data_IF_997425316043
#
_entry.id   IF_997425316043
#
_cell.length_a   1.000
_cell.length_b   1.000
_cell.length_c   1.000
_cell.angle_alpha   90.00
_cell.angle_beta   90.00
_cell.angle_gamma   90.00
#
_symmetry.space_group_name_H-M   'P 1'
#
loop_
_entity.id
_entity.type
_entity.pdbx_description
1 polymer ?
#
# COMPACT_ATOMS: atom_id res chain seq x y z
N UNK A 1 -53.21 -20.96 -9.36
CA UNK A 1 -52.07 -21.53 -7.74
C UNK A 1 -50.90 -21.17 -8.65
N UNK A 2 -50.02 -20.41 -9.38
CA UNK A 2 -49.11 -19.29 -8.51
C UNK A 2 -47.87 -19.86 -7.77
N UNK A 3 -47.09 -20.58 -8.61
CA UNK A 3 -45.91 -21.22 -8.08
C UNK A 3 -44.39 -20.89 -8.90
N UNK A 4 -44.49 -19.92 -10.11
CA UNK A 4 -42.99 -19.68 -10.82
C UNK A 4 -42.77 -17.98 -11.05
N UNK A 5 -43.66 -17.11 -10.27
CA UNK A 5 -42.96 -16.15 -10.29
C UNK A 5 -42.41 -15.58 -9.11
N UNK A 6 -41.72 -16.45 -7.95
CA UNK A 6 -41.03 -16.20 -6.90
C UNK A 6 -39.87 -16.52 -7.12
N UNK A 7 -39.17 -17.42 -7.85
CA UNK A 7 -37.72 -17.97 -7.76
C UNK A 7 -37.12 -16.47 -8.94
N UNK A 8 -37.74 -15.88 -9.52
CA UNK A 8 -37.22 -14.74 -10.47
C UNK A 8 -36.79 -13.69 -9.78
N UNK A 9 -37.39 -13.12 -8.63
CA UNK A 9 -37.40 -11.91 -8.10
C UNK A 9 -35.82 -12.22 -6.77
N UNK A 10 -35.54 -13.21 -6.50
CA UNK A 10 -34.19 -13.54 -5.32
C UNK A 10 -33.17 -13.33 -6.39
N UNK A 11 -32.74 -13.60 -7.44
CA UNK A 11 -31.68 -13.44 -8.02
C UNK A 11 -31.10 -11.48 -8.05
N UNK A 12 -31.93 -11.07 -8.84
CA UNK A 12 -31.47 -9.63 -8.88
C UNK A 12 -30.86 -8.72 -7.47
N UNK A 13 -31.24 -9.15 -6.20
CA UNK A 13 -30.68 -8.58 -5.13
C UNK A 13 -29.24 -8.50 -5.25
N UNK A 14 -28.48 -9.90 -5.76
CA UNK A 14 -26.95 -10.10 -5.98
C UNK A 14 -26.43 -9.31 -6.73
N UNK A 15 -26.79 -8.47 -7.68
CA UNK A 15 -26.03 -7.75 -8.69
C UNK A 15 -26.01 -5.60 -7.92
N UNK A 16 -26.58 -5.45 -6.60
CA UNK A 16 -25.63 -4.39 -6.22
C UNK A 16 -25.33 -4.17 -4.89
N UNK A 17 -24.22 -5.14 -4.87
CA UNK A 17 -23.04 -4.79 -4.30
C UNK A 17 -22.31 -2.98 -4.69
N UNK A 18 -22.24 -2.16 -4.42
CA UNK A 18 -22.03 -1.01 -4.66
C UNK A 18 -20.54 -1.08 -4.52
N UNK A 19 -19.14 -1.40 -5.27
CA UNK A 19 -18.06 -1.33 -5.31
C UNK A 19 -17.87 0.14 -4.62
N UNK A 20 -17.52 0.18 -3.64
CA UNK A 20 -16.91 1.22 -2.74
C UNK A 20 -15.86 1.53 -3.32
N UNK A 21 -15.71 2.64 -4.11
CA UNK A 21 -14.84 3.18 -4.87
C UNK A 21 -14.95 4.35 -4.21
N UNK A 22 -13.15 4.20 -3.47
CA UNK A 22 -12.65 5.47 -2.26
C UNK A 22 -13.18 6.49 -2.48
N UNK A 23 -14.22 7.43 -1.81
CA UNK A 23 -15.25 8.35 -1.63
C UNK A 23 -14.27 9.83 -2.05
N UNK A 24 -13.15 10.15 -3.11
CA UNK A 24 -11.91 11.07 -3.58
C UNK A 24 -11.40 11.22 -5.12
N UNK A 25 -11.40 12.04 -5.32
CA UNK A 25 -10.60 12.06 -6.44
C UNK A 25 -9.17 11.74 -6.05
N UNK A 26 -8.28 10.47 -6.32
CA UNK A 26 -6.74 10.79 -6.33
C UNK A 26 -6.18 11.69 -6.16
N UNK A 27 -5.35 11.81 -4.99
CA UNK A 27 -3.78 12.70 -4.35
C UNK A 27 -2.92 12.67 -5.96
N UNK A 28 -2.48 14.42 -6.55
CA UNK A 28 -1.45 13.84 -7.45
C UNK A 28 -0.26 14.06 -6.40
N UNK A 29 0.89 13.27 -6.73
CA UNK A 29 1.96 13.15 -6.12
C UNK A 29 2.45 14.92 -6.15
N UNK A 30 2.59 15.29 -6.95
CA UNK A 30 3.37 16.71 -7.63
C UNK A 30 1.51 17.63 -6.22
N UNK A 31 0.76 17.07 -6.26
CA UNK A 31 0.08 18.33 -5.11
C UNK A 31 0.41 18.05 -3.60
N UNK A 32 0.63 16.49 -3.38
CA UNK A 32 1.31 16.27 -1.79
C UNK A 32 3.11 16.85 -1.89
N UNK A 33 3.70 16.49 -2.50
CA UNK A 33 5.24 17.00 -2.68
C UNK A 33 5.24 18.94 -2.32
N UNK A 34 4.45 19.72 -3.13
CA UNK A 34 4.10 20.82 -3.02
C UNK A 34 4.14 21.72 -1.60
N UNK A 35 3.11 20.65 -0.97
CA UNK A 35 3.11 21.23 0.45
C UNK A 35 2.13 20.12 1.54
N UNK A 36 3.45 19.02 1.80
CA UNK A 36 3.18 18.05 2.46
C UNK A 36 3.00 18.07 3.58
N UNK A 37 3.22 19.39 4.65
CA UNK A 37 3.04 19.31 5.80
C UNK A 37 1.88 19.07 6.61
N UNK A 38 0.63 19.51 5.25
CA UNK A 38 -0.79 19.27 6.07
C UNK A 38 -1.54 18.41 6.06
N UNK A 39 -0.73 16.69 5.10
CA UNK A 39 -1.07 15.57 4.90
C UNK A 39 0.22 14.78 6.10
N UNK A 40 1.01 15.64 7.44
CA UNK A 40 1.51 15.08 8.48
C UNK A 40 0.64 13.95 8.89
N UNK A 41 0.55 12.28 9.29
CA UNK A 41 0.04 11.78 9.95
C UNK A 41 -1.24 11.48 9.42
N UNK A 42 -1.70 12.12 8.00
CA UNK A 42 -3.05 11.84 7.29
C UNK A 42 -2.51 10.73 6.59
N UNK A 43 -4.14 9.95 6.14
CA UNK A 43 -4.51 9.28 5.12
C UNK A 43 -4.53 9.68 3.79
N UNK A 44 -3.96 9.09 2.63
CA UNK A 44 -3.98 9.69 1.30
C UNK A 44 -4.54 8.66 0.29
N UNK A 45 -5.17 8.85 -0.40
CA UNK A 45 -5.60 7.97 -1.79
C UNK A 45 -4.75 9.31 -3.12
N UNK A 46 -3.74 7.50 -3.27
CA UNK A 46 -2.66 8.03 -4.24
C UNK A 46 -3.17 6.90 -5.23
N UNK A 47 -2.81 7.18 -6.91
CA UNK A 47 -3.32 6.79 -8.46
C UNK A 47 -1.46 6.78 -8.35
N UNK A 48 -1.31 5.45 -9.68
CA UNK A 48 -0.07 5.60 -10.57
C UNK A 48 0.24 3.94 -11.14
N UNK A 49 1.49 4.16 -11.98
CA UNK A 49 2.33 3.01 -12.15
C UNK A 49 3.71 2.61 -11.00
N UNK A 50 3.43 1.11 -10.79
CA UNK A 50 4.47 1.20 -9.77
C UNK A 50 5.50 0.36 -10.54
N UNK A 51 6.80 0.97 -10.11
CA UNK A 51 8.43 1.23 -10.54
C UNK A 51 9.01 0.78 -9.27
N UNK A 52 10.46 -0.11 -9.66
CA UNK A 52 11.08 -0.01 -8.96
C UNK A 52 10.98 -1.00 -7.78
N UNK A 53 10.47 -2.15 -7.65
CA UNK A 53 9.33 -3.39 -6.64
C UNK A 53 10.82 -3.89 -5.72
N UNK A 54 11.40 -3.90 -5.11
CA UNK A 54 12.24 -4.22 -3.89
C UNK A 54 11.65 -4.89 -2.47
N UNK A 55 12.07 -6.37 -2.46
CA UNK A 55 11.42 -6.78 -0.82
C UNK A 55 12.87 -6.01 -0.44
N UNK A 56 12.55 -5.83 0.58
CA UNK A 56 13.52 -5.32 2.18
C UNK A 56 13.58 -6.68 2.29
N UNK A 57 15.02 -7.00 2.63
CA UNK A 57 15.36 -8.06 3.43
C UNK A 57 15.30 -7.63 4.87
N UNK A 58 14.39 -8.38 5.43
CA UNK A 58 14.65 -8.28 7.54
C UNK A 58 15.63 -8.97 7.69
N UNK A 59 16.70 -8.40 7.97
CA UNK A 59 17.37 -8.90 8.89
C UNK A 59 16.64 -9.46 10.34
N UNK A 60 16.42 -10.70 10.53
CA UNK A 60 15.51 -11.31 11.46
C UNK A 60 16.22 -10.44 13.04
N UNK A 61 15.07 -9.79 13.49
CA UNK A 61 15.39 -8.82 14.74
C UNK A 61 15.88 -10.01 15.59
N UNK A 62 17.06 -9.73 16.06
CA UNK A 62 17.28 -10.28 17.58
C UNK A 62 16.70 -9.31 18.57
N UNK A 63 14.97 -9.97 18.84
CA UNK A 63 14.97 -9.30 20.07
C UNK A 63 15.37 -10.64 21.54
N UNK A 64 16.32 -9.70 22.18
CA UNK A 64 16.84 -11.25 22.93
C UNK A 64 15.99 -11.82 24.24
N UNK A 65 14.87 -11.18 24.52
CA UNK A 65 13.74 -11.87 25.26
C UNK A 65 12.79 -12.25 24.40
N UNK A 66 13.18 -12.99 22.92
CA UNK A 66 12.22 -14.00 22.59
C UNK A 66 13.06 -15.10 21.91
N UNK A 67 13.23 -15.90 22.23
CA UNK A 67 13.85 -17.01 21.25
C UNK A 67 13.91 -17.43 20.29
N UNK A 68 12.62 -16.94 20.09
CA UNK A 68 11.66 -17.14 18.49
C UNK A 68 12.55 -15.91 17.03
N UNK A 69 13.32 -16.48 16.39
CA UNK A 69 13.68 -15.77 15.51
C UNK A 69 12.43 -15.61 14.65
N UNK A 70 11.85 -14.63 14.32
CA UNK A 70 10.87 -14.26 13.54
C UNK A 70 11.02 -13.82 11.85
N UNK A 71 10.72 -15.06 10.83
CA UNK A 71 10.57 -14.34 9.60
C UNK A 71 9.14 -14.25 9.15
N UNK A 72 8.94 -13.38 8.64
CA UNK A 72 7.59 -12.57 7.50
C UNK A 72 7.66 -13.26 6.59
N UNK A 73 6.71 -14.38 5.99
CA UNK A 73 6.37 -14.89 4.68
C UNK A 73 5.97 -13.53 4.01
N UNK A 74 5.39 -12.55 4.51
CA UNK A 74 5.16 -11.39 3.82
C UNK A 74 6.16 -10.18 4.12
N UNK A 75 7.08 -10.63 3.28
CA UNK A 75 8.05 -9.44 3.90
C UNK A 75 7.91 -7.84 3.93
N UNK A 76 8.37 -6.98 4.41
CA UNK A 76 8.39 -5.67 4.21
C UNK A 76 9.24 -5.28 2.47
N UNK A 77 8.02 -4.43 1.67
CA UNK A 77 9.32 -3.96 0.65
C UNK A 77 8.55 -2.25 0.09
N UNK A 78 9.30 -1.94 -0.88
CA UNK A 78 9.45 -0.56 -1.71
C UNK A 78 9.05 -0.47 -2.92
N UNK A 79 8.74 0.28 -3.19
CA UNK A 79 8.12 0.55 -4.75
C UNK A 79 8.16 2.05 -4.83
N UNK A 80 8.61 2.66 -6.13
CA UNK A 80 8.22 3.92 -6.30
C UNK A 80 7.07 3.59 -7.46
N UNK A 81 5.91 4.82 -6.97
CA UNK A 81 4.58 4.97 -7.55
C UNK A 81 4.97 6.29 -8.63
N UNK A 82 4.67 5.91 -9.69
CA UNK A 82 4.66 7.22 -10.38
C UNK A 82 3.39 7.14 -11.25
N UNK A 83 2.55 9.40 -11.00
CA UNK A 83 1.79 9.71 -11.60
C UNK A 83 2.13 10.48 -12.90
N UNK A 84 1.20 11.25 -13.24
CA UNK A 84 1.55 11.93 -14.44
C UNK A 84 2.17 13.33 -13.86
N UNK A 85 2.59 13.23 -12.76
CA UNK A 85 3.18 14.90 -11.77
C UNK A 85 3.92 14.13 -11.09
N UNK A 86 4.82 13.29 -11.07
CA UNK A 86 5.84 13.02 -10.15
C UNK A 86 5.65 11.25 -10.04
N UNK A 87 7.05 11.20 -8.88
CA UNK A 87 7.26 9.75 -8.01
C UNK A 87 7.56 9.83 -6.49
N UNK A 88 6.90 9.23 -6.15
CA UNK A 88 6.77 8.99 -4.70
C UNK A 88 7.59 7.52 -4.21
N UNK A 89 8.33 7.12 -3.12
CA UNK A 89 8.54 6.17 -2.51
C UNK A 89 7.47 5.51 -1.77
N UNK A 90 6.99 4.57 -1.98
CA UNK A 90 6.19 3.55 -1.02
C UNK A 90 6.55 3.03 -0.37
N UNK A 91 6.62 2.47 0.82
CA UNK A 91 6.74 1.50 1.55
C UNK A 91 6.05 0.49 2.13
N UNK A 92 5.39 -0.84 2.12
CA UNK A 92 4.45 -1.75 2.57
C UNK A 92 5.04 -2.65 3.98
N UNK A 93 4.45 -2.43 4.93
CA UNK A 93 4.80 -2.81 6.00
C UNK A 93 4.98 -4.49 6.10
N UNK A 94 5.93 -5.17 6.64
CA UNK A 94 5.75 -6.96 6.40
C UNK A 94 4.25 -7.29 6.84
N UNK A 95 3.59 -8.34 6.65
CA UNK A 95 2.46 -8.57 7.10
C UNK A 95 2.41 -10.62 7.46
N UNK A 96 1.74 -10.68 8.27
CA UNK A 96 1.70 -12.48 9.37
C UNK A 96 1.22 -13.06 8.17
N UNK A 97 1.50 -14.06 8.13
CA UNK A 97 2.18 -14.99 9.18
C UNK A 97 4.01 -14.67 9.19
N UNK A 98 4.26 -14.41 10.64
CA UNK A 98 5.47 -15.02 10.90
C UNK A 98 5.38 -16.13 11.30
N UNK A 99 6.96 -16.94 11.19
CA UNK A 99 7.37 -18.23 11.04
C UNK A 99 8.44 -17.78 12.10
N UNK A 100 8.80 -19.20 12.10
CA UNK A 100 10.28 -19.50 13.36
C UNK A 100 11.49 -20.27 12.27
N UNK A 101 10.80 -20.97 11.21
CA UNK A 101 11.75 -21.25 10.13
C UNK A 101 11.52 -20.12 9.00
N UNK A 102 13.00 -20.32 8.70
CA UNK A 102 13.35 -19.24 7.42
C UNK A 102 12.11 -20.08 6.44
N UNK A 103 11.30 -19.77 5.74
CA UNK A 103 10.34 -19.78 4.85
C UNK A 103 10.66 -18.90 3.60
N UNK A 104 10.55 -19.65 1.94
CA UNK A 104 10.93 -19.01 0.92
C UNK A 104 9.49 -17.46 1.47
N UNK A 105 10.59 -16.42 0.68
CA UNK A 105 9.34 -15.31 0.77
C UNK A 105 8.25 -14.92 -0.15
N UNK A 106 7.00 -14.68 0.36
CA UNK A 106 6.25 -14.25 -0.99
C UNK A 106 6.14 -13.08 -1.96
N UNK A 107 5.55 -13.28 -3.00
CA UNK A 107 6.47 -12.11 -4.17
C UNK A 107 5.84 -10.85 -3.29
N UNK A 108 6.03 -9.92 -3.72
CA UNK A 108 5.16 -8.54 -3.09
C UNK A 108 3.89 -8.73 -3.77
N UNK A 109 2.79 -8.05 -3.58
CA UNK A 109 1.57 -7.99 -4.32
C UNK A 109 1.37 -7.01 -5.35
N UNK A 110 2.47 -6.41 -5.83
CA UNK A 110 2.79 -5.21 -6.89
C UNK A 110 3.78 -5.91 -7.45
N UNK A 111 3.96 -5.88 -8.89
CA UNK A 111 4.86 -6.01 -10.20
C UNK A 111 5.30 -4.11 -10.75
N UNK A 112 6.37 -4.84 -11.14
CA UNK A 112 6.83 -3.50 -12.34
C UNK A 112 5.55 -3.25 -13.17
N UNK A 113 5.15 -2.06 -13.85
CA UNK A 113 4.34 -1.65 -14.66
C UNK A 113 2.66 -1.80 -14.15
N UNK A 114 2.78 -2.60 -12.71
CA UNK A 114 1.14 -2.63 -12.73
C UNK A 114 0.77 -1.64 -12.62
N UNK A 115 -0.66 -0.91 -12.70
CA UNK A 115 -1.19 0.14 -12.48
C UNK A 115 -2.45 -0.32 -10.64
N UNK A 116 -1.39 0.90 -10.23
CA UNK A 116 -2.27 0.37 -8.60
C UNK A 116 -2.75 1.47 -8.20
N UNK A 117 -3.61 1.65 -7.12
CA UNK A 117 -4.51 2.50 -6.34
C UNK A 117 -3.23 2.14 -4.74
N UNK A 118 -3.36 3.11 -3.92
CA UNK A 118 -3.02 3.27 -2.87
C UNK A 118 -3.52 3.87 -1.94
N UNK A 119 -3.86 3.11 -1.11
CA UNK A 119 -4.49 4.27 0.63
C UNK A 119 -2.89 4.61 1.68
N UNK A 120 -2.03 5.33 1.96
CA UNK A 120 -1.07 5.69 2.25
C UNK A 120 -1.06 6.66 3.61
N UNK A 121 -0.78 6.45 4.76
CA UNK A 121 -0.14 7.13 5.60
C UNK A 121 1.12 7.84 5.44
N UNK A 122 1.29 9.51 5.60
CA UNK A 122 2.12 10.37 5.12
C UNK A 122 2.81 10.83 6.15
N UNK A 123 4.07 10.71 6.08
CA UNK A 123 5.00 10.85 7.83
C UNK A 123 5.88 11.86 6.92
N UNK A 124 6.05 13.46 7.68
CA UNK A 124 6.60 13.90 6.84
C UNK A 124 7.53 14.23 8.39
N UNK A 125 8.54 14.47 7.84
CA UNK A 125 9.98 14.46 9.06
C UNK A 125 11.02 16.01 8.39
N UNK A 126 11.78 16.06 8.99
CA UNK A 126 12.97 16.59 8.70
C UNK A 126 14.57 15.80 9.40
N UNK A 127 14.74 15.73 8.03
CA UNK A 127 16.58 14.88 7.65
C UNK A 127 17.65 15.87 7.96
N UNK A 128 18.34 15.96 8.08
CA UNK A 128 19.05 16.82 8.73
C UNK A 128 20.74 16.20 7.94
N UNK A 129 21.42 16.65 6.93
CA UNK A 129 21.86 15.48 6.13
C UNK A 129 23.32 16.94 5.64
N UNK A 130 24.30 16.62 5.81
CA UNK A 130 25.58 17.54 5.20
C UNK A 130 25.45 19.25 5.53
N UNK A 131 24.90 19.19 6.61
CA UNK A 131 24.15 20.88 7.27
C UNK A 131 23.29 21.49 6.62
N UNK A 132 22.42 20.98 5.63
CA UNK A 132 21.22 20.95 5.51
C UNK A 132 19.96 20.45 5.65
N UNK A 133 19.17 21.23 6.13
CA UNK A 133 17.31 20.72 6.74
C UNK A 133 17.15 20.32 5.37
N UNK A 134 16.59 19.12 5.27
CA UNK A 134 15.75 18.87 4.04
C UNK A 134 14.46 17.83 4.56
N UNK A 135 13.43 18.60 4.01
CA UNK A 135 11.83 17.75 4.67
C UNK A 135 11.72 16.90 4.00
N UNK A 136 11.68 15.57 4.58
CA UNK A 136 10.99 13.97 3.78
C UNK A 136 10.13 13.72 3.86
N UNK A 137 9.26 13.20 2.81
CA UNK A 137 7.99 12.43 2.65
C UNK A 137 8.12 11.53 2.87
N UNK A 138 7.16 10.31 3.75
CA UNK A 138 7.26 8.85 3.69
C UNK A 138 5.90 8.50 3.78
N UNK A 139 5.67 7.67 2.81
CA UNK A 139 4.33 7.13 2.66
C UNK A 139 4.37 5.31 2.72
N UNK A 140 3.78 5.45 3.96
CA UNK A 140 3.87 4.12 4.41
C UNK A 140 2.13 3.47 3.82
N UNK A 141 2.15 2.71 2.63
CA UNK A 141 0.64 1.92 2.10
C UNK A 141 0.04 1.21 3.74
N UNK A 142 -1.21 1.57 3.52
CA UNK A 142 -2.48 0.61 4.37
C UNK A 142 -3.06 0.30 3.72
N UNK A 143 -3.54 -0.07 2.49
CA UNK A 143 -3.89 -0.75 1.32
C UNK A 143 -3.20 -0.77 0.18
N UNK A 144 -3.13 -1.79 -1.28
CA UNK A 144 -2.38 -1.84 -2.22
C UNK A 144 -3.45 -2.61 -2.81
N UNK A 145 -4.52 -2.05 -4.46
CA UNK A 145 -5.21 -2.64 -5.32
C UNK A 145 -4.69 -1.98 -6.14
N UNK A 146 -4.30 -3.34 -7.42
CA UNK A 146 -4.40 -3.26 -8.43
C UNK A 146 -5.70 -2.71 -9.18
N UNK A 147 -4.94 -1.93 -9.86
CA UNK A 147 -6.38 -1.20 -11.26
C UNK A 147 -6.13 -2.09 -12.29
N UNK A 148 -6.89 -2.83 -12.44
CA UNK A 148 -6.98 -4.25 -13.76
C UNK A 148 -6.88 -3.08 -15.21
N UNK A 149 -6.00 -4.43 -15.66
CA UNK A 149 -5.69 -4.04 -16.70
C UNK A 149 -6.76 -3.55 -18.12
#
# INVERSE_FOLDING_TARGET
MQQLGVVLLSALVWLMHPIAAPAGEPMTIAKLLADPQPYHLKMIAVQGTAHQVQILQDKPGKNPRLDFQCYFVHPPYTFVLADDTGFLQISVAARPPCVSQMSPAEPPDVSEGDQVAIEAQITVGHQYSEGADRLTVQALAKGVRKLGN
#
